data_IF_015474538343
#
_entry.id   IF_015474538343
#
_cell.length_a   1.000
_cell.length_b   1.000
_cell.length_c   1.000
_cell.angle_alpha   90.00
_cell.angle_beta   90.00
_cell.angle_gamma   90.00
#
_symmetry.space_group_name_H-M   'P 1'
#
loop_
_entity.id
_entity.type
_entity.pdbx_description
1 polymer ?
#
# COMPACT_ATOMS: atom_id res chain seq x y z
N UNK A 1 -22.58 -17.74 -9.09
CA UNK A 1 -21.08 -18.30 -9.29
C UNK A 1 -20.19 -17.10 -9.87
N UNK A 2 -19.45 -16.46 -8.94
CA UNK A 2 -18.43 -15.22 -9.55
C UNK A 2 -17.40 -16.06 -10.23
N UNK A 3 -17.37 -14.62 -11.58
CA UNK A 3 -16.30 -15.01 -12.29
C UNK A 3 -15.05 -15.22 -12.04
N UNK A 4 -14.46 -16.45 -11.70
CA UNK A 4 -13.05 -17.04 -11.57
C UNK A 4 -11.99 -16.47 -11.95
N UNK A 5 -12.08 -15.86 -13.23
CA UNK A 5 -11.10 -14.84 -13.76
C UNK A 5 -10.66 -13.24 -13.03
N UNK A 6 -11.32 -12.61 -12.83
CA UNK A 6 -11.48 -11.73 -12.32
C UNK A 6 -11.10 -11.45 -10.83
N UNK A 7 -9.47 -10.77 -11.03
CA UNK A 7 -8.40 -10.90 -9.96
C UNK A 7 -7.72 -9.25 -9.62
N UNK A 8 -8.12 -8.81 -10.64
CA UNK A 8 -7.43 -7.41 -10.57
C UNK A 8 -8.79 -6.32 -10.66
N UNK A 9 -8.18 -5.38 -9.68
CA UNK A 9 -9.13 -4.31 -9.22
C UNK A 9 -8.97 -3.18 -9.87
N UNK A 10 -8.92 -2.20 -10.52
CA UNK A 10 -8.52 -1.06 -10.78
C UNK A 10 -9.49 0.11 -10.59
N UNK A 11 -9.03 1.57 -10.03
CA UNK A 11 -9.64 2.67 -9.38
C UNK A 11 -9.23 3.61 -9.65
N UNK A 12 -10.05 4.33 -10.51
CA UNK A 12 -9.31 5.80 -10.62
C UNK A 12 -10.89 6.99 -10.30
N UNK A 13 -9.83 7.65 -9.17
CA UNK A 13 -10.65 8.82 -8.73
C UNK A 13 -11.43 9.69 -9.68
N UNK A 14 -12.93 10.05 -9.73
CA UNK A 14 -13.10 11.27 -10.16
C UNK A 14 -12.95 12.22 -9.87
N UNK A 15 -12.38 13.68 -10.30
CA UNK A 15 -12.15 15.05 -9.47
C UNK A 15 -13.73 14.97 -8.96
N UNK A 16 -14.00 15.24 -7.67
CA UNK A 16 -15.29 15.70 -7.17
C UNK A 16 -15.88 14.65 -6.60
N UNK A 17 -15.40 12.88 -7.03
CA UNK A 17 -15.89 11.78 -6.15
C UNK A 17 -15.88 11.84 -4.64
N UNK A 18 -16.95 11.09 -3.39
CA UNK A 18 -16.34 11.41 -1.91
C UNK A 18 -15.46 10.26 -1.86
N UNK A 19 -15.17 9.97 -0.57
CA UNK A 19 -13.77 9.32 0.01
C UNK A 19 -14.32 7.59 -0.76
N UNK A 20 -13.22 7.33 -0.63
CA UNK A 20 -13.08 5.70 -1.23
C UNK A 20 -13.42 4.90 0.08
N UNK A 21 -14.80 4.72 -0.33
CA UNK A 21 -15.27 4.08 0.58
C UNK A 21 -14.76 2.08 1.09
N UNK A 22 -14.54 2.32 2.51
CA UNK A 22 -13.57 1.17 3.12
C UNK A 22 -14.54 0.30 2.91
N UNK A 23 -15.37 -0.32 2.19
CA UNK A 23 -15.97 -1.39 2.43
C UNK A 23 -16.17 -2.17 0.59
N UNK A 24 -15.28 -1.77 -0.01
CA UNK A 24 -15.03 -2.28 -1.28
C UNK A 24 -14.44 -3.95 -1.67
N UNK A 25 -13.35 -4.08 -0.19
CA UNK A 25 -12.38 -5.25 -0.17
C UNK A 25 -13.63 -6.17 0.58
N UNK A 26 -14.05 -5.71 1.67
CA UNK A 26 -15.18 -7.05 2.35
C UNK A 26 -15.72 -7.15 1.55
N UNK A 27 -16.68 -6.59 0.65
CA UNK A 27 -18.08 -6.65 0.47
C UNK A 27 -17.74 -7.47 -1.26
N UNK A 28 -16.75 -7.86 -1.51
CA UNK A 28 -16.08 -8.38 -2.72
C UNK A 28 -16.91 -9.91 -2.92
N UNK A 29 -17.20 -10.38 -3.54
CA UNK A 29 -17.67 -11.95 -3.45
C UNK A 29 -17.21 -12.76 -4.38
N UNK A 30 -15.65 -12.26 -4.92
CA UNK A 30 -14.91 -13.01 -5.12
C UNK A 30 -13.03 -12.77 -4.83
N UNK A 31 -12.42 -13.45 -4.32
CA UNK A 31 -10.75 -12.75 -3.96
C UNK A 31 -10.02 -11.36 -4.89
N UNK A 32 -9.76 -11.37 -4.64
CA UNK A 32 -9.01 -9.59 -5.68
C UNK A 32 -7.95 -10.06 -5.07
N UNK A 33 -6.87 -10.19 -5.96
CA UNK A 33 -5.37 -10.30 -5.90
C UNK A 33 -4.68 -9.62 -5.98
N UNK A 34 -5.11 -8.33 -6.52
CA UNK A 34 -4.38 -7.12 -7.13
C UNK A 34 -5.34 -5.63 -7.31
N UNK A 35 -4.85 -4.80 -6.36
CA UNK A 35 -5.54 -3.61 -6.53
C UNK A 35 -4.37 -2.59 -6.69
N UNK A 36 -4.88 -1.18 -8.29
CA UNK A 36 -4.53 -0.63 -9.05
C UNK A 36 -5.13 0.86 -8.70
N UNK A 37 -4.03 1.90 -8.29
CA UNK A 37 -4.62 3.35 -7.96
C UNK A 37 -3.50 3.89 -8.35
N UNK A 38 -3.37 3.61 -9.57
CA UNK A 38 -2.24 4.39 -10.18
C UNK A 38 -2.90 5.81 -10.55
N UNK A 39 -2.05 6.68 -10.30
CA UNK A 39 -2.52 8.48 -10.59
C UNK A 39 -4.23 8.61 -9.74
N UNK A 40 -4.75 7.89 -9.07
CA UNK A 40 -6.23 7.89 -8.43
C UNK A 40 -6.12 9.27 -7.53
N UNK A 41 -5.44 10.01 -7.34
CA UNK A 41 -5.32 11.53 -6.58
C UNK A 41 -6.02 11.26 -5.20
N UNK A 42 -5.37 10.12 -4.47
CA UNK A 42 -6.00 9.74 -3.02
C UNK A 42 -5.34 10.48 -2.21
N UNK A 43 -6.46 10.97 -1.37
CA UNK A 43 -6.16 11.63 -0.20
C UNK A 43 -5.63 11.00 0.83
N UNK A 44 -4.92 11.03 2.26
CA UNK A 44 -4.94 10.40 3.59
C UNK A 44 -6.01 10.13 3.71
N UNK A 45 -7.59 10.14 3.83
CA UNK A 45 -8.55 9.18 4.02
C UNK A 45 -8.79 8.36 3.27
N UNK A 46 -8.96 8.66 1.94
CA UNK A 46 -8.41 7.49 0.76
C UNK A 46 -7.41 6.52 0.82
N UNK A 47 -6.64 6.29 1.65
CA UNK A 47 -5.66 4.97 1.73
C UNK A 47 -5.78 5.31 3.44
N UNK A 48 -6.08 5.52 4.39
CA UNK A 48 -6.48 5.12 5.60
C UNK A 48 -7.93 4.14 5.80
N UNK A 49 -8.49 4.57 4.47
CA UNK A 49 -10.44 3.93 4.35
C UNK A 49 -9.62 2.38 3.61
N UNK A 50 -8.41 2.57 2.46
CA UNK A 50 -7.59 0.95 2.11
C UNK A 50 -7.21 0.54 3.46
N UNK A 51 -6.46 0.93 3.92
CA UNK A 51 -5.76 0.00 5.02
C UNK A 51 -7.00 -0.67 5.87
N UNK A 52 -8.09 -0.18 6.47
CA UNK A 52 -9.47 -0.36 7.17
C UNK A 52 -9.83 -1.82 5.89
N UNK A 53 -10.16 -1.24 4.82
CA UNK A 53 -11.10 -2.40 3.51
C UNK A 53 -9.80 -3.59 3.83
N UNK A 54 -8.25 -3.43 3.93
CA UNK A 54 -7.44 -4.44 3.87
C UNK A 54 -7.60 -5.35 4.90
N UNK A 55 -7.89 -4.94 6.38
CA UNK A 55 -7.58 -5.62 7.42
C UNK A 55 -9.14 -6.25 7.66
N UNK A 56 -10.21 -6.03 7.05
CA UNK A 56 -11.18 -6.65 7.13
C UNK A 56 -11.64 -7.23 6.08
N UNK A 57 -11.04 -7.43 5.25
CA UNK A 57 -10.98 -8.11 4.22
C UNK A 57 -11.16 -9.93 3.90
N UNK A 58 -12.32 -10.52 4.06
CA UNK A 58 -12.95 -12.06 4.50
C UNK A 58 -11.86 -12.98 3.33
N UNK A 59 -11.28 -12.31 2.47
CA UNK A 59 -10.49 -13.69 1.85
C UNK A 59 -9.19 -13.83 1.75
N UNK A 60 -8.41 -12.41 2.30
CA UNK A 60 -7.28 -12.33 3.15
C UNK A 60 -5.99 -12.46 1.57
N UNK A 61 -6.68 -12.48 0.27
CA UNK A 61 -5.80 -12.84 -0.78
C UNK A 61 -5.25 -11.95 -1.82
N UNK A 62 -5.71 -10.22 -1.44
CA UNK A 62 -4.67 -9.20 -1.83
C UNK A 62 -3.07 -9.57 -1.67
N UNK A 63 -2.23 -9.73 -2.69
CA UNK A 63 -0.92 -9.79 -2.96
C UNK A 63 -0.01 -8.61 -3.91
N UNK A 64 -0.81 -8.07 -4.73
CA UNK A 64 0.00 -7.01 -5.04
C UNK A 64 -0.66 -5.26 -4.90
N UNK A 65 0.05 -4.79 -4.40
CA UNK A 65 -0.71 -3.04 -4.83
C UNK A 65 0.12 -1.89 -5.36
N UNK A 66 -0.24 -1.52 -6.65
CA UNK A 66 0.00 -0.01 -6.73
C UNK A 66 -0.78 0.66 -6.80
N UNK A 67 0.55 2.06 -6.19
CA UNK A 67 -0.57 3.66 -5.74
C UNK A 67 0.05 4.81 -6.19
N UNK A 68 1.33 4.37 -7.37
CA UNK A 68 2.06 5.36 -7.85
C UNK A 68 1.28 6.65 -8.68
N UNK A 69 2.23 7.32 -8.48
CA UNK A 69 1.33 8.82 -9.27
C UNK A 69 0.44 9.05 -8.21
N UNK A 70 0.74 8.97 -6.72
CA UNK A 70 -0.27 9.77 -6.03
C UNK A 70 0.66 10.39 -4.86
N UNK A 71 0.29 11.66 -4.56
CA UNK A 71 0.74 12.04 -3.54
C UNK A 71 0.57 11.59 -2.26
N UNK A 72 1.87 10.86 -1.49
CA UNK A 72 1.57 9.86 -0.77
C UNK A 72 2.46 10.55 0.77
N UNK A 73 3.37 11.64 0.67
CA UNK A 73 3.99 12.08 1.55
C UNK A 73 3.31 12.51 3.09
N UNK A 74 4.10 12.72 4.13
CA UNK A 74 3.91 12.35 5.73
C UNK A 74 2.22 11.64 6.00
N UNK A 75 1.55 12.34 6.03
CA UNK A 75 0.21 11.62 6.77
C UNK A 75 -0.33 10.55 6.30
N UNK A 76 -0.03 10.73 4.88
CA UNK A 76 -0.99 9.25 3.78
C UNK A 76 0.04 8.65 4.01
N UNK A 77 1.98 8.54 3.76
CA UNK A 77 2.47 7.38 4.18
C UNK A 77 2.29 6.88 5.40
N UNK A 78 2.03 7.49 6.73
CA UNK A 78 1.61 6.91 7.88
C UNK A 78 0.21 6.34 7.69
N UNK A 79 -0.66 6.89 7.10
CA UNK A 79 -2.00 5.69 6.80
C UNK A 79 -1.33 4.54 6.34
N UNK A 80 -0.89 4.72 5.05
CA UNK A 80 -0.49 3.43 4.87
C UNK A 80 0.24 2.46 5.77
N UNK A 81 1.16 2.65 6.17
CA UNK A 81 1.82 2.28 7.32
C UNK A 81 1.24 1.48 8.39
N UNK A 82 0.06 2.10 8.47
CA UNK A 82 -1.00 1.68 9.76
C UNK A 82 -1.57 0.80 9.33
N UNK A 83 -2.46 1.09 8.01
CA UNK A 83 -3.33 -0.32 7.19
C UNK A 83 -1.96 -1.16 7.30
N UNK A 84 -1.11 -1.05 6.36
CA UNK A 84 -0.22 -2.04 6.37
C UNK A 84 -0.20 -2.80 7.91
N UNK A 85 0.24 -2.34 8.83
CA UNK A 85 0.80 -3.28 10.25
C UNK A 85 -1.22 -3.73 10.57
N UNK A 86 -1.64 -3.13 10.58
CA UNK A 86 -3.18 -3.93 10.88
C UNK A 86 -3.54 -4.60 10.09
N UNK A 87 -3.85 -4.94 8.75
CA UNK A 87 -3.70 -5.88 7.32
C UNK A 87 -3.00 -7.36 7.67
N UNK A 88 -1.73 -7.48 8.58
CA UNK A 88 -0.86 -8.31 8.55
C UNK A 88 -0.78 -8.87 9.79
N UNK A 89 -1.46 -9.32 10.41
CA UNK A 89 -0.93 -10.45 11.48
C UNK A 89 -1.86 -12.15 11.32
N UNK A 90 -2.09 -12.39 9.98
CA UNK A 90 -2.79 -13.81 9.75
C UNK A 90 -2.23 -14.41 9.05
N UNK A 91 -1.56 -15.49 9.36
CA UNK A 91 -1.05 -16.30 8.33
C UNK A 91 -1.07 -16.54 6.91
N UNK A 92 -0.85 -16.31 5.74
CA UNK A 92 -1.34 -16.59 4.50
C UNK A 92 -1.07 -15.07 4.06
N UNK A 93 -1.53 -13.79 4.33
CA UNK A 93 -1.43 -12.97 3.62
C UNK A 93 -0.22 -11.95 3.81
N UNK A 94 -0.16 -12.21 2.59
CA UNK A 94 1.58 -11.12 2.27
C UNK A 94 1.78 -10.95 0.93
N UNK A 95 1.83 -9.30 0.86
CA UNK A 95 2.47 -8.80 -0.61
C UNK A 95 3.36 -9.48 -0.85
N UNK A 96 3.60 -9.33 -2.24
CA UNK A 96 4.52 -9.57 -3.36
C UNK A 96 5.56 -8.57 -4.28
N UNK A 97 4.03 -7.28 -4.46
CA UNK A 97 4.41 -6.59 -4.78
C UNK A 97 3.95 -5.35 -4.08
N UNK A 98 4.68 -4.19 -4.03
CA UNK A 98 4.33 -3.19 -3.67
C UNK A 98 5.34 -1.93 -4.59
N UNK A 99 4.40 -1.05 -5.29
CA UNK A 99 4.56 0.13 -6.20
C UNK A 99 4.23 1.28 -5.35
N UNK A 100 4.76 2.22 -5.68
CA UNK A 100 4.97 3.89 -4.92
C UNK A 100 5.43 4.80 -5.73
N UNK A 101 5.61 4.53 -6.87
CA UNK A 101 6.39 5.04 -7.98
C UNK A 101 6.11 6.94 -8.30
N UNK A 102 6.66 7.83 -7.78
CA UNK A 102 6.67 8.84 -7.98
C UNK A 102 5.39 9.39 -6.97
N UNK A 103 5.18 9.05 -6.12
CA UNK A 103 4.40 9.31 -4.41
C UNK A 103 5.14 10.66 -4.03
N UNK A 104 6.15 11.03 -4.29
CA UNK A 104 6.54 12.43 -3.50
C UNK A 104 7.11 11.85 -2.10
N UNK A 105 7.21 10.40 -1.83
CA UNK A 105 8.14 10.32 -0.36
C UNK A 105 9.09 10.60 -0.31
N UNK A 106 9.28 11.21 1.18
CA UNK A 106 10.69 11.90 1.25
C UNK A 106 10.60 11.35 3.02
N UNK A 107 11.76 10.70 3.30
CA UNK A 107 12.76 10.35 4.62
C UNK A 107 12.62 11.69 5.62
N UNK A 108 12.29 13.16 5.17
CA UNK A 108 12.33 14.08 6.13
C UNK A 108 11.08 14.05 6.73
N UNK A 109 9.63 13.49 6.66
CA UNK A 109 8.67 13.95 7.54
C UNK A 109 8.18 12.31 8.13
N UNK A 110 9.26 11.83 8.12
CA UNK A 110 8.85 10.74 9.22
C UNK A 110 7.82 9.44 8.55
N UNK A 111 6.98 9.86 8.32
CA UNK A 111 5.75 8.81 7.45
C UNK A 111 6.23 7.96 6.79
N UNK A 112 7.38 8.29 5.75
CA UNK A 112 8.05 7.55 4.68
C UNK A 112 8.95 6.57 5.43
N UNK A 113 9.47 6.44 6.75
CA UNK A 113 10.56 5.84 7.37
C UNK A 113 9.86 4.47 8.16
N UNK A 114 8.58 5.28 8.46
CA UNK A 114 7.64 4.39 9.38
C UNK A 114 7.07 3.10 8.36
N UNK A 115 6.80 3.93 7.48
CA UNK A 115 5.94 3.22 6.06
C UNK A 115 7.12 2.03 5.50
N UNK A 116 8.54 2.66 5.68
CA UNK A 116 9.59 1.03 5.52
C UNK A 116 9.56 0.23 6.31
N UNK A 117 9.74 -0.03 7.93
CA UNK A 117 9.88 0.19 8.58
C UNK A 117 8.62 -1.18 8.61
N UNK A 118 7.49 -0.79 8.59
CA UNK A 118 5.90 -1.50 8.38
C UNK A 118 6.39 -2.89 7.64
N UNK A 119 6.76 -2.31 6.23
CA UNK A 119 6.96 -3.08 5.03
C UNK A 119 7.94 -4.05 5.26
N UNK A 120 9.18 -3.84 5.91
CA UNK A 120 9.99 -4.61 6.39
C UNK A 120 9.69 -5.55 7.35
N UNK A 121 8.82 -5.15 8.00
CA UNK A 121 8.66 -6.37 9.14
C UNK A 121 7.47 -6.95 9.31
N UNK A 122 6.88 -6.21 8.27
CA UNK A 122 5.31 -7.15 7.98
C UNK A 122 5.54 -7.67 6.44
N UNK A 123 6.02 -7.38 5.54
CA UNK A 123 5.85 -7.74 3.99
C UNK A 123 7.24 -9.04 4.08
N UNK A 124 7.37 -9.91 4.47
CA UNK A 124 8.26 -10.73 4.37
C UNK A 124 8.50 -11.44 3.44
N UNK A 125 7.41 -11.83 2.52
CA UNK A 125 7.30 -12.47 1.05
C UNK A 125 7.05 -11.51 0.12
N UNK A 126 7.69 -10.29 0.07
CA UNK A 126 7.71 -9.05 -0.48
C UNK A 126 8.87 -9.39 -2.14
N UNK A 127 8.35 -9.37 -3.36
CA UNK A 127 9.82 -9.64 -4.51
C UNK A 127 9.85 -8.27 -4.86
N UNK A 128 9.02 -6.71 -5.35
CA UNK A 128 8.90 -6.11 -5.53
C UNK A 128 8.51 -5.11 -4.41
N UNK A 129 9.62 -4.21 -4.65
CA UNK A 129 8.97 -2.75 -3.96
C UNK A 129 9.86 -1.46 -5.06
N UNK A 130 8.68 -0.98 -5.74
CA UNK A 130 9.23 0.29 -6.61
C UNK A 130 8.87 1.42 -5.35
N UNK A 131 10.50 2.02 -5.36
CA UNK A 131 10.03 3.58 -4.64
C UNK A 131 10.65 4.16 -5.79
N UNK A 132 10.68 4.01 -7.22
CA UNK A 132 11.40 4.90 -8.05
C UNK A 132 10.48 6.08 -8.00
N UNK A 133 11.50 7.56 -8.57
CA UNK A 133 10.74 8.97 -8.65
C UNK A 133 10.15 9.02 -7.50
N UNK A 134 11.08 8.99 -6.53
CA UNK A 134 10.71 9.94 -4.85
C UNK A 134 12.30 10.42 -4.52
N UNK A 135 11.48 11.17 -3.76
CA UNK A 135 12.55 11.94 -3.18
C UNK A 135 13.28 11.53 -1.56
N UNK A 136 14.14 10.28 -1.93
CA UNK A 136 14.44 9.58 -0.90
C UNK A 136 15.89 9.96 -0.29
N UNK A 137 16.65 11.24 -0.54
CA UNK A 137 17.61 12.00 -0.66
C UNK A 137 18.72 11.26 0.61
N UNK A 138 19.89 11.80 0.07
CA UNK A 138 21.00 10.70 1.20
C UNK A 138 21.30 10.84 2.26
N UNK A 139 20.55 12.11 2.93
CA UNK A 139 20.83 12.42 4.52
C UNK A 139 19.77 10.90 4.71
N UNK A 140 18.71 10.63 4.63
CA UNK A 140 18.02 9.74 4.83
C UNK A 140 18.56 8.29 4.54
N UNK A 141 19.71 8.13 3.26
CA UNK A 141 19.80 6.70 2.79
C UNK A 141 20.32 5.57 3.67
N UNK A 142 21.10 6.20 4.96
CA UNK A 142 21.19 4.81 5.60
C UNK A 142 19.80 4.44 6.65
N UNK A 143 18.77 5.40 6.65
CA UNK A 143 18.09 4.59 7.26
C UNK A 143 17.02 3.74 6.53
N UNK A 144 16.47 4.21 5.32
CA UNK A 144 16.26 3.67 4.16
C UNK A 144 16.72 2.28 3.78
N UNK A 145 18.29 2.51 3.59
CA UNK A 145 19.06 1.08 3.86
C UNK A 145 18.75 -0.05 4.87
N UNK A 146 18.56 0.38 6.25
CA UNK A 146 18.23 -0.94 7.02
C UNK A 146 17.33 -0.79 7.70
N UNK A 147 16.30 -0.08 7.14
CA UNK A 147 14.67 -0.53 6.70
C UNK A 147 14.93 -1.80 5.73
N UNK A 148 15.23 -1.50 4.78
CA UNK A 148 14.85 -2.09 3.45
C UNK A 148 15.82 -3.63 3.92
N UNK A 149 17.00 -3.34 4.88
CA UNK A 149 17.80 -4.61 4.78
C UNK A 149 17.08 -5.72 5.57
N UNK A 150 16.19 -5.74 6.04
CA UNK A 150 15.73 -6.62 6.81
C UNK A 150 14.16 -7.25 5.89
N UNK A 151 14.56 -6.66 4.47
CA UNK A 151 13.35 -7.39 3.70
C UNK A 151 13.77 -9.11 2.85
N UNK A 152 15.72 -8.55 3.04
CA UNK A 152 16.26 -9.95 2.42
C UNK A 152 16.66 -10.82 3.05
N UNK A 153 16.57 -10.93 4.43
CA UNK A 153 17.07 -11.71 5.87
C UNK A 153 15.90 -12.95 5.97
#
# INVERSE_FOLDING_TARGET
TGNGYFRTLRMHRQPQQGELKEYFLPLSRVPILEVDFVGAQLRPDDVAAFGRAVSVNPHHSLVALDMSRNHLAGQAARALAEGLAAAVPQEGRSFRSIRLAGCGLSLEDGGTLQLLDVISARCGRLQTLDLSTNSLAPSGSVAAAGALARLSA
#
